data_IF_268337513042
#
_entry.id   IF_268337513042
#
_cell.length_a   1.000
_cell.length_b   1.000
_cell.length_c   1.000
_cell.angle_alpha   90.00
_cell.angle_beta   90.00
_cell.angle_gamma   90.00
#
_symmetry.space_group_name_H-M   'P 1'
#
loop_
_entity.id
_entity.type
_entity.pdbx_description
1 polymer ?
#
# COMPACT_ATOMS: atom_id res chain seq x y z
N UNK A 1 5.23 -18.98 10.93
CA UNK A 1 4.91 -19.91 9.88
C UNK A 1 4.63 -19.21 8.86
N UNK A 2 3.64 -19.22 8.25
CA UNK A 2 3.21 -19.22 7.07
C UNK A 2 4.46 -18.22 5.89
N UNK A 3 5.31 -17.32 6.62
CA UNK A 3 6.06 -16.51 5.80
C UNK A 3 7.76 -18.05 5.43
N UNK A 4 7.87 -19.00 6.66
CA UNK A 4 8.70 -19.79 6.31
C UNK A 4 8.32 -21.07 5.57
N UNK A 5 6.76 -21.55 5.54
CA UNK A 5 6.12 -22.94 5.09
C UNK A 5 5.64 -22.66 4.01
N UNK A 6 5.71 -21.74 3.64
CA UNK A 6 4.18 -21.61 2.12
C UNK A 6 5.61 -21.40 0.97
N UNK A 7 5.01 -22.24 0.23
CA UNK A 7 6.04 -22.08 -1.26
C UNK A 7 5.67 -20.29 -1.94
N UNK A 8 7.33 -19.89 -2.60
CA UNK A 8 7.33 -18.24 -3.02
C UNK A 8 6.11 -17.87 -3.61
N UNK A 9 5.34 -18.61 -4.42
CA UNK A 9 4.17 -18.30 -5.25
C UNK A 9 2.86 -17.85 -4.59
N UNK A 10 2.49 -18.22 -3.68
CA UNK A 10 1.70 -18.44 -2.17
C UNK A 10 2.23 -17.80 -1.06
N UNK A 11 3.38 -17.51 -0.85
CA UNK A 11 3.46 -16.40 0.30
C UNK A 11 3.31 -14.96 0.15
N UNK A 12 2.44 -14.88 0.80
CA UNK A 12 1.93 -13.17 1.20
C UNK A 12 3.27 -12.10 0.79
N UNK A 13 3.97 -12.35 1.89
CA UNK A 13 4.72 -11.48 2.53
C UNK A 13 5.50 -10.97 1.22
N UNK A 14 6.16 -12.33 0.44
CA UNK A 14 7.45 -12.53 -0.70
C UNK A 14 6.25 -12.22 -1.98
N UNK A 15 4.79 -12.49 -2.06
CA UNK A 15 4.30 -11.46 -3.58
C UNK A 15 3.87 -10.14 -3.18
N UNK A 16 4.07 -9.42 -1.86
CA UNK A 16 3.52 -8.10 -1.94
C UNK A 16 5.04 -7.68 -1.95
N UNK A 17 6.06 -8.01 -1.09
CA UNK A 17 7.60 -7.43 -1.47
C UNK A 17 7.54 -7.39 -3.16
N UNK A 18 7.40 -8.25 -3.89
CA UNK A 18 7.79 -8.46 -5.29
C UNK A 18 6.51 -7.25 -6.16
N UNK A 19 6.02 -7.42 -5.70
CA UNK A 19 4.87 -6.45 -6.20
C UNK A 19 5.19 -4.63 -5.92
N UNK A 20 5.90 -4.45 -4.68
CA UNK A 20 6.37 -3.21 -4.22
C UNK A 20 7.98 -2.80 -4.99
N UNK A 21 8.77 -4.09 -5.46
CA UNK A 21 9.75 -3.70 -6.01
C UNK A 21 9.18 -3.58 -7.95
N UNK A 22 8.29 -4.42 -8.07
CA UNK A 22 7.59 -3.82 -9.57
C UNK A 22 7.38 -2.73 -9.99
N UNK A 23 6.68 -2.01 -8.70
CA UNK A 23 6.33 -0.76 -8.86
C UNK A 23 7.48 -0.02 -8.99
N UNK A 24 7.69 -0.07 -8.06
CA UNK A 24 9.39 0.84 -7.90
C UNK A 24 10.21 0.95 -8.83
N UNK A 25 10.49 -0.36 -9.02
CA UNK A 25 12.05 -0.48 -10.08
C UNK A 25 11.81 -0.39 -11.84
N UNK A 26 10.00 -0.58 -11.70
CA UNK A 26 10.01 -1.07 -13.19
C UNK A 26 8.47 0.05 -13.47
N UNK A 27 7.49 0.34 -12.62
CA UNK A 27 7.00 1.25 -13.06
C UNK A 27 7.01 2.62 -12.71
N UNK A 28 7.64 2.97 -12.02
CA UNK A 28 8.25 3.95 -11.68
C UNK A 28 8.01 4.87 -10.49
N UNK A 29 7.28 3.76 -9.29
CA UNK A 29 6.55 4.77 -8.30
C UNK A 29 7.28 5.69 -7.54
N UNK A 30 7.22 6.81 -7.33
CA UNK A 30 7.95 7.43 -6.48
C UNK A 30 7.26 7.13 -4.82
N UNK A 31 6.08 6.60 -4.68
CA UNK A 31 5.20 6.86 -3.13
C UNK A 31 4.81 5.38 -3.26
N UNK A 32 4.25 5.33 -1.73
CA UNK A 32 3.21 4.16 -1.45
C UNK A 32 1.98 4.81 -0.59
N UNK A 33 1.11 4.88 -1.05
CA UNK A 33 -0.29 5.45 0.07
C UNK A 33 -0.95 4.44 0.49
N UNK A 34 -0.49 4.34 1.72
CA UNK A 34 -1.36 3.12 2.59
C UNK A 34 -2.54 3.87 3.40
N UNK A 35 -3.58 3.10 3.49
CA UNK A 35 -5.05 3.89 3.08
C UNK A 35 -5.98 2.55 4.48
N UNK A 36 -5.53 2.46 5.58
CA UNK A 36 -6.66 1.54 6.18
C UNK A 36 -7.83 2.47 6.23
N UNK A 37 -9.38 1.44 5.89
CA UNK A 37 -10.08 1.75 6.34
C UNK A 37 -10.96 1.41 7.45
N UNK A 38 -10.49 1.80 8.50
CA UNK A 38 -10.86 1.42 9.76
C UNK A 38 -9.74 2.78 10.65
N UNK A 39 -10.50 3.19 11.40
CA UNK A 39 -9.92 4.21 12.58
C UNK A 39 -8.92 4.17 13.90
N UNK A 40 -9.07 2.93 13.78
CA UNK A 40 -8.11 1.62 14.85
C UNK A 40 -7.00 1.58 14.24
N UNK A 41 -6.51 1.56 13.07
CA UNK A 41 -5.11 1.60 12.39
C UNK A 41 -4.86 3.23 11.93
N UNK A 42 -5.30 4.28 12.49
CA UNK A 42 -5.07 5.17 11.80
C UNK A 42 -3.42 5.64 11.97
N UNK A 43 -3.01 4.98 13.07
CA UNK A 43 -1.44 5.18 13.29
C UNK A 43 -0.53 4.08 11.87
N UNK A 44 -1.46 3.08 11.63
CA UNK A 44 -0.28 2.22 10.94
C UNK A 44 0.55 2.75 9.59
N UNK A 45 -0.05 4.02 9.01
CA UNK A 45 0.32 4.71 7.76
C UNK A 45 1.99 5.24 8.56
N UNK A 46 1.68 5.73 9.75
CA UNK A 46 3.06 6.27 10.45
C UNK A 46 4.21 5.00 10.78
N UNK A 47 3.61 4.57 11.47
CA UNK A 47 4.27 3.16 11.99
C UNK A 47 5.32 2.52 10.15
N UNK A 48 4.45 2.19 9.46
CA UNK A 48 4.85 1.51 8.11
C UNK A 48 5.87 2.82 7.64
N UNK A 49 5.91 3.94 7.48
CA UNK A 49 6.61 5.04 7.06
C UNK A 49 7.95 4.62 7.23
N UNK A 50 8.08 4.70 8.53
CA UNK A 50 9.15 4.80 9.18
C UNK A 50 9.93 3.23 9.30
N UNK A 51 9.02 2.09 9.23
CA UNK A 51 9.58 0.63 9.13
C UNK A 51 10.27 0.48 7.61
N UNK A 52 9.78 1.19 6.37
CA UNK A 52 9.75 0.83 5.16
C UNK A 52 11.09 2.09 5.03
N UNK A 53 10.97 3.45 4.94
CA UNK A 53 11.75 4.56 4.69
C UNK A 53 13.42 4.09 5.48
N UNK A 54 13.51 3.64 6.40
CA UNK A 54 14.54 3.76 7.56
C UNK A 54 15.32 2.56 6.96
N UNK A 55 14.67 1.53 7.16
CA UNK A 55 15.10 0.02 6.61
C UNK A 55 15.86 -0.11 5.60
N UNK A 56 14.71 0.48 4.17
CA UNK A 56 15.06 0.65 2.84
C UNK A 56 15.37 1.36 2.09
N UNK A 57 15.66 2.38 2.85
CA UNK A 57 15.86 4.22 2.26
C UNK A 57 17.20 4.37 2.37
N UNK A 58 18.09 3.64 1.79
CA UNK A 58 19.33 3.54 1.84
C UNK A 58 20.19 3.49 0.14
N UNK A 59 20.92 4.20 -0.31
CA UNK A 59 21.80 4.19 -1.32
C UNK A 59 22.94 3.31 -1.82
N UNK A 60 23.54 2.33 -0.38
CA UNK A 60 24.55 2.08 -0.41
C UNK A 60 24.30 0.71 0.08
N UNK A 61 24.45 -0.61 -1.06
CA UNK A 61 24.30 -1.84 -0.84
C UNK A 61 25.21 -2.69 0.68
N UNK A 62 24.53 -3.79 0.52
CA UNK A 62 25.36 -4.65 1.60
C UNK A 62 27.16 -4.88 1.62
N UNK A 63 27.32 -4.98 0.14
CA UNK A 63 28.61 -5.21 -0.24
C UNK A 63 29.59 -3.70 -0.04
N UNK A 64 28.83 -2.34 0.10
CA UNK A 64 29.31 -1.30 0.10
C UNK A 64 29.42 -0.22 -1.64
N UNK A 65 28.75 -0.96 -2.24
CA UNK A 65 28.94 -0.73 -3.89
C UNK A 65 27.15 0.43 -3.60
N UNK A 66 27.69 1.50 -4.03
CA UNK A 66 26.08 2.52 -4.87
C UNK A 66 24.65 1.29 -5.68
N UNK A 67 23.81 1.72 -5.47
CA UNK A 67 22.77 1.14 -5.24
C UNK A 67 22.19 1.82 -7.14
N UNK A 68 22.02 0.86 -8.03
CA UNK A 68 21.95 1.57 -9.19
C UNK A 68 20.34 1.87 -9.11
N UNK A 69 19.43 0.91 -8.46
CA UNK A 69 17.91 0.83 -8.28
C UNK A 69 17.51 0.35 -7.36
N UNK A 70 16.40 0.89 -7.04
CA UNK A 70 15.32 -0.06 -5.86
C UNK A 70 15.45 1.20 -4.22
N UNK A 71 15.24 0.63 -3.63
CA UNK A 71 15.12 1.64 -1.98
C UNK A 71 13.83 2.15 -1.80
N UNK A 72 13.46 2.51 -0.73
CA UNK A 72 11.73 2.79 -0.57
C UNK A 72 11.78 3.65 -0.71
N UNK A 73 10.16 3.67 -1.44
CA UNK A 73 9.18 4.50 -1.65
C UNK A 73 9.19 5.57 -1.07
N UNK A 74 8.85 6.52 -0.95
CA UNK A 74 8.01 7.78 0.31
C UNK A 74 6.52 6.96 0.57
N UNK A 75 6.51 6.39 1.98
CA UNK A 75 5.28 5.88 2.53
C UNK A 75 4.76 7.41 3.49
N UNK A 76 3.57 7.43 3.16
CA UNK A 76 2.25 8.06 3.69
C UNK A 76 0.89 7.68 3.80
N UNK A 77 -0.26 7.81 4.51
CA UNK A 77 -1.55 7.62 4.20
C UNK A 77 -2.32 8.11 5.31
N UNK A 78 -3.29 7.82 5.65
CA UNK A 78 -4.60 8.43 6.46
C UNK A 78 -5.94 7.19 6.08
N UNK A 79 -6.05 7.44 7.51
CA UNK A 79 -7.51 6.30 7.27
C UNK A 79 -8.45 6.72 5.87
N UNK A 80 -9.51 6.03 5.51
CA UNK A 80 -9.54 5.69 3.62
C UNK A 80 -10.65 7.29 3.68
N UNK A 81 -11.34 7.41 4.31
CA UNK A 81 -12.38 8.33 3.79
C UNK A 81 -11.93 10.05 4.66
N UNK A 82 -11.00 10.22 5.47
CA UNK A 82 -10.21 11.07 5.72
C UNK A 82 -8.90 11.60 4.54
N UNK A 83 -8.43 10.62 4.18
CA UNK A 83 -7.70 10.99 3.26
C UNK A 83 -8.17 11.54 1.49
N UNK A 84 -9.06 11.00 1.45
CA UNK A 84 -10.00 11.61 0.08
C UNK A 84 -10.25 13.08 -0.03
N UNK A 85 -10.23 13.64 1.44
CA UNK A 85 -10.35 14.97 1.08
C UNK A 85 -8.82 15.55 1.46
N UNK A 86 -7.62 15.10 1.40
CA UNK A 86 -6.06 15.22 1.79
C UNK A 86 -5.72 15.58 0.06
N UNK A 87 -5.07 13.95 -0.17
CA UNK A 87 -4.70 13.66 -1.21
C UNK A 87 -5.18 13.02 -2.31
N UNK A 88 -6.26 12.25 -2.26
CA UNK A 88 -6.69 11.21 -3.41
C UNK A 88 -6.57 12.14 -4.60
N UNK A 89 -6.60 13.21 -4.90
CA UNK A 89 -7.01 14.06 -6.47
C UNK A 89 -5.20 13.94 -6.83
N UNK A 90 -4.15 13.91 -5.96
CA UNK A 90 -3.01 13.41 -6.53
C UNK A 90 -2.67 11.85 -6.68
N UNK A 91 -3.07 11.04 -6.34
CA UNK A 91 -3.23 9.59 -6.70
C UNK A 91 -4.27 9.53 -7.36
N UNK A 92 -5.16 10.06 -7.88
CA UNK A 92 -5.95 9.69 -9.00
C UNK A 92 -5.34 10.62 -10.82
N UNK A 93 -5.16 11.54 -10.05
CA UNK A 93 -5.00 12.82 -11.34
C UNK A 93 -3.63 13.10 -11.19
N UNK A 94 -2.41 13.15 -10.66
CA UNK A 94 -1.34 13.29 -10.54
C UNK A 94 -0.21 12.74 -11.56
N UNK A 95 0.67 14.09 -12.11
CA UNK A 95 1.52 13.07 -12.53
C UNK A 95 3.00 11.82 -12.06
N UNK A 96 3.14 12.13 -10.87
CA UNK A 96 3.57 11.27 -10.30
C UNK A 96 2.63 9.73 -9.93
N UNK A 97 3.51 8.72 -10.63
CA UNK A 97 2.98 7.45 -10.15
C UNK A 97 2.57 6.64 -8.18
N UNK A 98 1.99 6.77 -7.83
CA UNK A 98 1.64 6.52 -6.56
C UNK A 98 0.77 5.30 -6.84
N UNK A 99 1.71 4.18 -5.92
CA UNK A 99 0.95 2.65 -5.27
C UNK A 99 0.24 3.07 -4.25
N UNK A 100 -0.49 2.27 -3.53
CA UNK A 100 -1.46 2.31 -3.09
C UNK A 100 -1.69 0.86 -2.57
N UNK A 101 -1.76 0.88 -1.14
CA UNK A 101 -2.04 -0.42 -0.46
C UNK A 101 -3.52 -0.25 0.70
N UNK A 102 -4.88 -0.58 -0.16
CA UNK A 102 -6.13 0.03 0.65
C UNK A 102 -6.08 -1.50 1.85
N UNK A 103 -5.92 -1.56 3.05
CA UNK A 103 -6.57 -2.36 4.38
C UNK A 103 -7.75 -1.91 4.54
N UNK A 104 -8.87 -2.99 4.38
CA UNK A 104 -9.76 -3.40 4.12
C UNK A 104 -10.14 -4.19 5.36
N UNK A 105 -10.90 -3.74 6.76
CA UNK A 105 -11.79 -4.76 7.59
C UNK A 105 -13.34 -5.50 7.31
N UNK A 106 -13.58 -6.34 7.19
CA UNK A 106 -15.23 -6.37 6.54
C UNK A 106 -15.69 -6.54 7.62
N UNK A 107 -15.50 -6.42 8.64
CA UNK A 107 -16.38 -6.06 10.14
C UNK A 107 -15.74 -5.23 10.73
N UNK A 108 -16.52 -4.65 11.52
CA UNK A 108 -16.21 -3.18 12.52
C UNK A 108 -16.72 -3.93 13.70
N UNK A 109 -16.09 -3.11 14.88
CA UNK A 109 -16.25 -3.19 16.57
C UNK A 109 -17.57 -2.30 16.89
N UNK A 110 -17.67 -1.60 15.97
CA UNK A 110 -18.64 -0.40 16.07
C UNK A 110 -19.83 -0.45 15.02
N UNK A 111 -20.64 -1.22 15.01
CA UNK A 111 -22.01 -1.29 14.26
C UNK A 111 -22.51 0.31 14.50
N UNK A 112 -23.30 0.50 13.69
CA UNK A 112 -23.53 1.88 13.97
C UNK A 112 -24.52 2.28 11.96
N UNK A 113 -25.66 1.34 11.89
CA UNK A 113 -26.41 1.44 10.93
C UNK A 113 -26.01 0.40 10.02
N UNK A 114 -25.70 1.26 8.55
CA UNK A 114 -25.50 1.32 7.37
C UNK A 114 -23.81 1.73 7.30
N UNK A 115 -23.20 2.24 8.19
CA UNK A 115 -21.79 2.43 8.03
C UNK A 115 -20.64 1.98 7.28
N UNK A 116 -20.44 0.84 8.09
CA UNK A 116 -19.45 0.04 7.70
C UNK A 116 -19.72 -0.29 5.97
N UNK A 117 -20.91 -0.54 5.59
CA UNK A 117 -21.14 -1.60 4.63
C UNK A 117 -20.89 -0.32 3.29
N UNK A 118 -21.41 1.40 4.09
CA UNK A 118 -20.76 2.20 2.93
C UNK A 118 -19.35 2.67 2.93
N UNK A 119 -18.98 2.14 4.05
CA UNK A 119 -17.38 2.56 4.34
C UNK A 119 -16.51 1.44 3.01
N UNK A 120 -16.66 0.19 3.56
CA UNK A 120 -16.88 -0.46 2.00
C UNK A 120 -16.51 -1.06 0.96
N UNK A 121 -17.77 0.06 0.92
CA UNK A 121 -18.28 0.28 -0.65
C UNK A 121 -17.71 1.28 -1.32
N UNK A 122 -17.31 1.88 -0.10
CA UNK A 122 -16.36 3.34 -0.47
C UNK A 122 -14.77 2.74 -0.93
N UNK A 123 -14.09 2.11 -0.11
CA UNK A 123 -13.07 1.25 -0.54
C UNK A 123 -12.72 0.80 -1.65
N UNK A 124 -13.60 -0.32 -2.37
CA UNK A 124 -13.67 -0.81 -3.22
C UNK A 124 -13.94 0.08 -4.13
N UNK A 125 -14.71 1.36 -4.27
CA UNK A 125 -15.24 1.78 -5.27
C UNK A 125 -13.90 2.66 -5.86
N UNK A 126 -12.98 2.87 -4.81
CA UNK A 126 -11.97 3.69 -4.71
C UNK A 126 -10.72 2.60 -5.53
N UNK A 127 -10.20 1.75 -5.55
CA UNK A 127 -9.77 0.94 -5.84
C UNK A 127 -10.27 0.09 -7.33
N UNK A 128 -11.56 0.29 -7.77
CA UNK A 128 -11.87 0.02 -8.84
C UNK A 128 -11.58 1.79 -9.62
N UNK A 129 -11.75 2.90 -9.18
CA UNK A 129 -11.71 3.81 -9.99
C UNK A 129 -10.37 4.26 -10.40
N UNK A 130 -9.21 3.72 -9.54
CA UNK A 130 -7.60 3.79 -9.86
C UNK A 130 -7.32 2.39 -10.75
N UNK A 131 -8.19 1.24 -10.93
CA UNK A 131 -7.80 0.51 -12.05
C UNK A 131 -8.64 0.51 -13.25
N UNK A 132 -9.91 0.89 -13.19
CA UNK A 132 -10.35 1.37 -14.66
C UNK A 132 -10.25 2.91 -14.92
N UNK A 133 -10.02 4.08 -14.34
CA UNK A 133 -10.56 5.22 -14.32
C UNK A 133 -11.77 5.98 -15.18
N UNK A 134 -11.58 7.03 -15.56
CA UNK A 134 -12.57 8.19 -16.41
C UNK A 134 -12.62 9.14 -17.64
N UNK A 135 -11.52 8.18 -18.43
CA UNK A 135 -10.87 8.42 -19.76
C UNK A 135 -11.87 9.67 -20.34
N UNK A 136 -10.95 11.29 -20.58
CA UNK A 136 -11.47 12.33 -20.93
C UNK A 136 -12.58 12.20 -22.24
N UNK A 137 -13.43 11.32 -23.13
CA UNK A 137 -13.77 11.40 -23.97
C UNK A 137 -15.04 11.89 -23.81
N UNK A 138 -15.58 11.90 -22.23
CA UNK A 138 -16.80 12.07 -22.06
C UNK A 138 -16.90 12.46 -20.80
N UNK A 139 -15.92 13.25 -20.50
CA UNK A 139 -15.89 14.10 -19.51
C UNK A 139 -14.74 15.50 -19.59
N UNK A 140 -15.30 16.76 -19.07
CA UNK A 140 -14.21 17.39 -19.29
C UNK A 140 -12.81 17.34 -18.88
N UNK A 141 -11.82 17.71 -19.42
CA UNK A 141 -10.38 17.15 -19.46
C UNK A 141 -10.17 17.39 -17.91
N UNK A 142 -10.15 18.43 -17.44
CA UNK A 142 -10.20 18.36 -16.00
C UNK A 142 -10.69 17.85 -14.64
N UNK A 143 -11.29 16.79 -15.19
CA UNK A 143 -12.57 15.31 -14.29
C UNK A 143 -11.79 14.15 -15.18
N UNK A 144 -11.38 14.22 -16.00
CA UNK A 144 -10.73 12.47 -16.54
C UNK A 144 -9.71 12.57 -15.89
N UNK A 145 -9.18 11.10 -15.68
CA UNK A 145 -8.50 10.55 -14.66
C UNK A 145 -7.93 8.79 -15.75
N UNK A 146 -6.77 8.61 -15.85
CA UNK A 146 -6.64 7.66 -16.67
C UNK A 146 -7.16 6.22 -16.36
N UNK A 147 -6.65 5.81 -15.07
CA UNK A 147 -6.47 4.75 -14.59
C UNK A 147 -5.65 3.85 -14.37
N UNK A 148 -5.82 2.84 -14.49
CA UNK A 148 -4.00 1.89 -14.39
C UNK A 148 -3.03 2.13 -13.19
N UNK A 149 -3.91 2.75 -12.57
CA UNK A 149 -3.22 3.26 -11.40
C UNK A 149 -2.74 2.13 -10.26
N UNK A 150 -1.59 1.11 -10.23
CA UNK A 150 -1.40 -0.01 -9.04
C UNK A 150 -1.70 0.30 -7.67
N UNK A 151 -2.57 -0.66 -6.91
CA UNK A 151 -3.14 -0.61 -6.05
C UNK A 151 -3.21 -2.13 -5.41
N UNK A 152 -3.50 -2.51 -4.32
CA UNK A 152 -3.83 -3.89 -3.31
C UNK A 152 -5.04 -4.00 -2.86
N UNK A 153 -5.49 -4.39 -2.53
CA UNK A 153 -6.36 -4.56 -1.40
C UNK A 153 -6.26 -5.64 -0.62
N UNK A 154 -6.35 -5.51 0.76
CA UNK A 154 -5.51 -6.40 1.62
C UNK A 154 -7.21 -6.32 2.85
N UNK A 155 -7.72 -7.75 2.72
CA UNK A 155 -8.88 -7.83 3.10
C UNK A 155 -8.75 -8.49 4.38
N UNK A 156 -9.21 -8.28 5.59
CA UNK A 156 -8.96 -9.01 6.91
C UNK A 156 -10.20 -8.85 7.72
N UNK A 157 -10.21 -10.01 8.71
CA UNK A 157 -11.94 -9.71 8.59
C UNK A 157 -12.54 -9.19 9.90
N UNK A 158 -11.63 -8.55 10.25
CA UNK A 158 -11.28 -7.03 11.54
C UNK A 158 -10.05 -6.76 12.31
N UNK A 159 -10.25 -5.57 12.58
CA UNK A 159 -9.07 -5.33 13.24
C UNK A 159 -9.12 -5.66 14.86
N UNK A 160 -8.71 -7.15 15.10
CA UNK A 160 -7.92 -7.85 16.67
C UNK A 160 -6.59 -7.81 16.36
N UNK A 161 -6.41 -8.02 18.13
CA UNK A 161 -4.99 -8.19 18.46
C UNK A 161 -3.98 -9.40 17.33
N UNK A 162 -5.20 -10.62 16.95
CA UNK A 162 -4.59 -11.04 16.28
C UNK A 162 -4.05 -10.70 14.95
N UNK A 163 -5.18 -10.28 14.00
CA UNK A 163 -5.06 -9.93 12.71
C UNK A 163 -4.10 -8.60 12.34
N UNK A 164 -4.20 -7.37 13.47
CA UNK A 164 -3.02 -6.54 13.74
C UNK A 164 -1.46 -7.08 13.77
N UNK A 165 -1.52 -8.02 14.63
CA UNK A 165 -0.27 -9.04 14.79
C UNK A 165 0.10 -8.96 13.45
N UNK A 166 -0.46 -10.07 12.56
CA UNK A 166 -0.29 -10.78 11.34
C UNK A 166 -0.21 -9.50 10.31
N UNK A 167 -1.22 -8.47 10.32
CA UNK A 167 -0.81 -7.28 9.41
C UNK A 167 0.49 -6.54 9.62
N UNK A 168 0.69 -6.62 11.18
CA UNK A 168 2.50 -5.92 11.44
C UNK A 168 3.44 -6.83 10.80
N UNK A 169 3.32 -8.04 10.72
CA UNK A 169 4.39 -9.49 10.08
C UNK A 169 4.28 -9.17 9.03
N UNK A 170 2.75 -8.86 8.00
CA UNK A 170 3.10 -9.15 7.04
C UNK A 170 3.95 -7.62 5.97
N UNK A 171 4.19 -6.89 6.67
CA UNK A 171 4.84 -5.91 6.57
C UNK A 171 6.44 -5.59 6.90
N UNK A 172 6.81 -6.02 8.00
CA UNK A 172 7.63 -6.33 8.09
C UNK A 172 8.15 -7.61 7.03
N UNK A 173 8.02 -8.72 7.41
CA UNK A 173 8.24 -9.64 5.87
C UNK A 173 8.68 -9.27 4.97
N UNK A 174 7.65 -7.93 4.15
CA UNK A 174 7.28 -7.46 3.33
C UNK A 174 8.75 -6.82 3.07
N UNK A 175 9.21 -5.72 3.86
CA UNK A 175 10.23 -5.19 3.77
C UNK A 175 11.62 -5.93 3.77
N UNK A 176 11.55 -6.78 5.05
CA UNK A 176 12.96 -7.34 5.20
C UNK A 176 13.28 -8.37 3.17
N UNK A 177 12.23 -9.15 2.40
CA UNK A 177 12.11 -9.14 1.34
C UNK A 177 12.74 -8.55 0.34
N UNK A 178 12.21 -7.21 0.51
CA UNK A 178 12.66 -6.11 -0.41
C UNK A 178 13.88 -5.78 -0.29
N UNK A 179 14.47 -5.92 1.41
CA UNK A 179 15.71 -5.31 1.37
C UNK A 179 16.62 -6.72 0.78
N UNK A 180 16.22 -7.92 0.94
CA UNK A 180 17.23 -8.91 0.79
C UNK A 180 17.19 -8.83 -1.41
N UNK A 181 16.53 -8.74 -1.70
CA UNK A 181 16.61 -8.06 -3.61
C UNK A 181 17.08 -7.19 -3.84
N UNK A 182 17.07 -6.16 -3.31
CA UNK A 182 17.86 -4.83 -3.36
C UNK A 182 19.17 -4.90 -2.92
N UNK A 183 19.78 -6.10 -2.39
CA UNK A 183 20.88 -6.39 -1.71
C UNK A 183 21.09 -4.73 -0.17
N UNK A 184 20.34 -4.30 0.37
CA UNK A 184 20.10 -3.81 1.48
C UNK A 184 20.19 -4.38 2.33
N UNK A 185 20.93 -3.77 3.39
CA UNK A 185 20.75 -4.09 4.92
C UNK A 185 19.72 -2.91 5.77
N UNK A 186 18.61 -3.62 6.29
CA UNK A 186 17.70 -3.23 6.50
C UNK A 186 17.51 -2.84 8.09
N UNK A 187 18.68 -3.44 9.02
CA UNK A 187 19.51 -2.90 10.16
C UNK A 187 20.04 -1.66 10.29
#
# INVERSE_FOLDING_TARGET
>A
RHFLDTPLDANMPVILGLIGIWNIDFLGAEALAVLPYDQGLGLLPNYLRQLEMESNGKSIGRDGTVLEAGGAPIVFGEPGTGGQHAFYQAIHQGRRLIASDFIVPLRTHHPTGDHHQRLLANAFAQSEALMKGRPGDKQPPHRAFEGNRPSNTILMDRVDPFTLGQLIALYEHKVFVQAVIWGINPF
#
